data_IF_126444127614
#
_entry.id   IF_126444127614
#
_cell.length_a   1.000
_cell.length_b   1.000
_cell.length_c   1.000
_cell.angle_alpha   90.00
_cell.angle_beta   90.00
_cell.angle_gamma   90.00
#
_symmetry.space_group_name_H-M   'P 1'
#
loop_
_entity.id
_entity.type
_entity.pdbx_description
1 polymer ?
#
# COMPACT_ATOMS: atom_id res chain seq x y z
N UNK A 1 -1.74 0.10 16.38
CA UNK A 1 -0.86 1.68 16.95
C UNK A 1 -1.62 2.75 18.00
N UNK A 2 -2.64 1.83 18.77
CA UNK A 2 -2.40 2.70 19.97
C UNK A 2 -3.60 4.12 19.90
N UNK A 3 -4.45 4.38 18.52
CA UNK A 3 -4.53 5.35 18.32
C UNK A 3 -6.08 5.47 17.23
N UNK A 4 -7.32 6.31 17.48
CA UNK A 4 -7.82 6.20 15.71
C UNK A 4 -6.78 6.44 14.69
N UNK A 5 -7.35 5.93 13.46
CA UNK A 5 -7.14 5.82 11.90
C UNK A 5 -8.25 6.05 11.36
N UNK A 6 -7.89 7.36 10.74
CA UNK A 6 -9.34 7.92 9.46
C UNK A 6 -9.10 7.26 8.33
N UNK A 7 -10.19 7.01 7.60
CA UNK A 7 -10.21 6.28 6.54
C UNK A 7 -11.66 7.06 5.68
N UNK A 8 -11.50 7.32 4.52
CA UNK A 8 -12.83 7.04 3.61
C UNK A 8 -12.40 6.32 2.45
N UNK A 9 -13.98 6.09 1.99
CA UNK A 9 -14.47 5.43 1.54
C UNK A 9 -15.57 5.70 0.20
N UNK A 10 -15.28 5.46 -1.02
CA UNK A 10 -15.80 6.08 -2.12
C UNK A 10 -16.26 4.71 -2.79
N UNK A 11 -16.98 4.38 -3.39
CA UNK A 11 -17.85 3.41 -3.98
C UNK A 11 -19.31 2.61 -3.08
N UNK A 12 -19.22 1.55 -3.92
CA UNK A 12 -20.44 0.92 -3.24
C UNK A 12 -20.58 -1.11 -4.02
N UNK A 13 -19.45 -1.11 -4.16
CA UNK A 13 -19.52 -2.16 -5.01
C UNK A 13 -17.93 -2.68 -5.34
N UNK A 14 -17.91 -4.12 -6.10
CA UNK A 14 -16.74 -4.62 -7.05
C UNK A 14 -15.55 -5.12 -6.48
N UNK A 15 -14.31 -4.28 -7.04
CA UNK A 15 -13.31 -4.95 -6.59
C UNK A 15 -12.63 -3.88 -5.30
N UNK A 16 -12.59 -4.31 -4.31
CA UNK A 16 -12.14 -3.19 -3.43
C UNK A 16 -10.30 -2.95 -3.69
N UNK A 17 -10.17 -1.82 -3.05
CA UNK A 17 -8.44 -1.10 -3.56
C UNK A 17 -8.61 -0.35 -2.78
N UNK A 18 -7.08 -0.44 -1.87
CA UNK A 18 -6.49 0.22 -0.70
C UNK A 18 -5.80 0.88 -1.45
N UNK A 19 -6.12 2.29 -1.54
CA UNK A 19 -5.05 3.42 -1.45
C UNK A 19 -4.62 3.98 -0.14
N UNK A 20 -2.91 4.10 -0.87
CA UNK A 20 -1.83 4.54 0.27
C UNK A 20 -1.32 6.19 -0.34
N UNK A 21 -1.96 7.04 0.01
CA UNK A 21 -1.29 8.16 -0.11
C UNK A 21 0.48 8.95 -0.26
N UNK A 22 0.46 9.39 -1.17
CA UNK A 22 2.02 9.93 -0.82
C UNK A 22 2.76 10.21 0.52
N UNK A 23 4.08 10.70 0.60
CA UNK A 23 5.00 11.06 2.00
C UNK A 23 4.06 11.43 2.79
N UNK A 24 3.64 11.51 3.95
CA UNK A 24 3.34 12.58 4.77
C UNK A 24 1.56 12.35 4.61
N UNK A 25 1.53 11.92 3.95
CA UNK A 25 -0.07 12.05 3.22
C UNK A 25 -1.34 11.54 3.95
N UNK A 26 -2.50 12.08 4.01
CA UNK A 26 -3.47 12.38 4.66
C UNK A 26 -4.35 11.28 3.85
N UNK A 27 -5.63 10.55 4.19
CA UNK A 27 -6.51 10.15 3.72
C UNK A 27 -7.51 10.62 2.62
N UNK A 28 -7.64 11.31 3.13
CA UNK A 28 -8.63 12.60 2.01
C UNK A 28 -7.44 13.23 0.77
N UNK A 29 -5.93 12.56 0.60
CA UNK A 29 -5.47 13.27 -0.36
C UNK A 29 -5.62 12.80 -1.88
N UNK A 30 -6.13 11.47 -1.54
CA UNK A 30 -7.33 10.97 -3.32
C UNK A 30 -7.91 12.09 -3.85
N UNK A 31 -8.99 12.84 -2.74
CA UNK A 31 -9.86 13.90 -3.50
C UNK A 31 -8.96 15.22 -3.87
N UNK A 32 -7.87 15.52 -3.18
CA UNK A 32 -6.99 16.69 -3.07
C UNK A 32 -6.17 16.52 -4.41
N UNK A 33 -6.03 15.19 -4.80
CA UNK A 33 -5.53 15.18 -6.25
C UNK A 33 -6.49 14.98 -7.55
N UNK A 34 -7.65 15.07 -6.77
CA UNK A 34 -8.85 14.91 -7.88
C UNK A 34 -8.98 13.75 -8.40
N UNK A 35 -8.37 12.41 -7.84
CA UNK A 35 -8.47 10.97 -7.92
C UNK A 35 -9.79 10.59 -8.15
N UNK A 36 -10.50 11.40 -7.47
CA UNK A 36 -11.97 11.04 -7.40
C UNK A 36 -13.29 11.22 -8.88
N UNK A 37 -12.69 12.17 -9.44
CA UNK A 37 -12.24 12.54 -10.60
C UNK A 37 -11.88 11.60 -11.86
N UNK A 38 -10.96 11.15 -11.74
CA UNK A 38 -10.24 9.97 -12.60
C UNK A 38 -10.89 8.40 -12.64
N UNK A 39 -11.43 8.12 -11.34
CA UNK A 39 -12.25 7.11 -11.02
C UNK A 39 -13.28 7.07 -10.77
N UNK A 40 -14.34 8.06 -11.07
CA UNK A 40 -15.29 8.42 -11.08
C UNK A 40 -15.95 6.96 -11.99
N UNK A 41 -16.13 6.62 -12.79
CA UNK A 41 -16.82 6.13 -14.31
C UNK A 41 -16.70 4.22 -13.42
N UNK A 42 -15.68 3.90 -12.98
CA UNK A 42 -15.31 2.68 -12.24
C UNK A 42 -16.10 2.51 -10.78
N UNK A 43 -16.14 4.47 -10.05
CA UNK A 43 -16.42 4.09 -8.87
C UNK A 43 -18.15 4.14 -9.15
N UNK A 44 -18.88 5.39 -9.39
CA UNK A 44 -19.98 5.21 -10.16
C UNK A 44 -20.71 4.16 -10.73
N UNK A 45 -20.14 3.48 -11.70
CA UNK A 45 -21.08 2.06 -12.10
C UNK A 45 -20.95 0.65 -11.03
N UNK A 46 -20.21 0.94 -10.05
CA UNK A 46 -19.61 0.09 -9.15
C UNK A 46 -19.39 -1.21 -9.38
N UNK A 47 -17.99 -1.15 -10.08
CA UNK A 47 -16.41 -2.00 -10.60
C UNK A 47 -15.88 -1.87 -9.34
N UNK A 48 -15.83 -0.47 -8.82
CA UNK A 48 -14.89 -1.12 -7.82
C UNK A 48 -15.20 0.03 -6.76
N UNK A 49 -14.45 -0.13 -5.34
CA UNK A 49 -14.64 0.95 -3.92
C UNK A 49 -13.24 1.08 -3.44
N UNK A 50 -13.18 2.61 -3.66
CA UNK A 50 -11.65 2.71 -3.09
C UNK A 50 -11.70 2.53 -1.40
N UNK A 51 -10.73 2.40 -0.59
CA UNK A 51 -10.75 2.64 0.94
C UNK A 51 -9.17 3.41 0.61
N UNK A 52 -9.74 4.25 1.31
CA UNK A 52 -8.02 5.37 1.63
C UNK A 52 -7.69 5.57 2.93
N UNK A 53 -6.61 5.48 3.46
CA UNK A 53 -5.84 5.32 5.14
C UNK A 53 -4.68 6.74 5.33
N UNK A 54 -4.65 6.89 6.26
CA UNK A 54 -3.72 7.88 6.80
C UNK A 54 -2.47 7.01 6.86
N UNK A 55 -1.19 7.90 6.44
CA UNK A 55 0.11 7.00 7.00
C UNK A 55 0.31 7.92 8.14
N UNK A 56 1.58 6.81 8.77
CA UNK A 56 2.08 7.30 10.05
C UNK A 56 3.64 7.79 9.42
N UNK A 57 3.82 8.06 8.01
CA UNK A 57 5.68 8.45 7.79
C UNK A 57 6.26 9.42 8.74
N UNK A 58 5.67 10.83 9.01
CA UNK A 58 6.05 11.49 9.39
C UNK A 58 6.77 11.39 11.29
N UNK A 59 6.22 10.21 11.59
CA UNK A 59 7.04 9.15 12.74
C UNK A 59 7.88 8.19 12.49
N UNK A 60 7.92 7.56 11.17
CA UNK A 60 8.76 6.55 10.72
C UNK A 60 9.82 7.40 9.31
N UNK A 61 9.48 7.01 8.16
CA UNK A 61 10.14 7.09 7.30
C UNK A 61 10.83 8.74 7.05
N UNK A 62 9.63 9.27 7.43
CA UNK A 62 10.24 10.93 7.11
C UNK A 62 11.15 11.59 8.53
N UNK A 63 11.06 10.63 9.51
CA UNK A 63 11.51 11.37 10.73
C UNK A 63 13.20 10.83 10.80
N UNK A 64 13.79 11.37 9.58
CA UNK A 64 15.25 11.13 9.35
C UNK A 64 16.19 11.06 10.47
N UNK A 65 16.11 12.12 11.46
CA UNK A 65 16.66 11.89 12.52
C UNK A 65 16.04 11.14 13.98
N UNK A 66 15.29 10.56 13.76
CA UNK A 66 15.03 9.76 15.11
C UNK A 66 15.61 8.63 14.88
N UNK A 67 15.62 7.75 15.96
CA UNK A 67 16.32 6.35 16.17
C UNK A 67 15.83 5.30 15.06
N UNK A 68 16.64 4.76 13.98
CA UNK A 68 15.68 3.86 12.94
C UNK A 68 15.42 2.57 13.33
N UNK A 69 15.84 2.11 14.45
CA UNK A 69 15.34 1.36 15.02
C UNK A 69 13.95 1.39 15.61
N UNK A 70 13.55 2.34 16.10
CA UNK A 70 11.93 2.48 16.46
C UNK A 70 11.40 2.71 15.61
N UNK A 71 11.45 3.80 14.57
CA UNK A 71 11.19 4.10 13.61
C UNK A 71 10.76 3.35 12.11
N UNK A 72 11.53 1.89 12.48
CA UNK A 72 10.75 0.94 11.62
C UNK A 72 10.22 -0.02 12.57
N UNK A 73 10.37 -0.43 13.77
CA UNK A 73 9.20 -0.66 14.55
C UNK A 73 7.87 -0.20 14.61
N UNK A 74 7.57 1.04 14.57
CA UNK A 74 6.65 1.46 14.33
C UNK A 74 6.25 1.64 13.47
N UNK A 75 6.65 1.47 11.58
CA UNK A 75 6.15 1.43 10.72
C UNK A 75 5.63 0.04 10.46
N UNK A 76 5.92 -1.14 11.40
CA UNK A 76 5.76 -2.40 11.34
C UNK A 76 4.62 -2.62 12.33
N UNK A 77 4.03 -1.59 13.02
CA UNK A 77 2.87 -1.63 14.13
C UNK A 77 1.66 -0.82 12.90
N UNK A 78 2.14 -0.18 11.76
CA UNK A 78 1.35 0.25 10.90
C UNK A 78 0.94 -0.05 9.90
N UNK A 79 1.91 -1.23 9.48
CA UNK A 79 1.61 -2.55 8.52
C UNK A 79 0.61 -3.47 9.14
N UNK A 80 0.71 -3.59 10.54
CA UNK A 80 0.21 -4.77 11.09
C UNK A 80 -1.75 -4.43 11.15
N UNK A 81 -1.94 -2.72 11.87
CA UNK A 81 -3.17 -2.24 11.34
C UNK A 81 -3.47 -2.36 9.79
N UNK A 82 -2.93 -2.16 9.03
CA UNK A 82 -3.40 -2.12 7.77
C UNK A 82 -3.80 -4.21 7.56
N UNK A 83 -3.20 -4.46 8.09
CA UNK A 83 -3.55 -5.95 7.51
C UNK A 83 -4.62 -7.06 8.41
N UNK A 84 -4.51 -6.30 10.01
CA UNK A 84 -5.16 -7.24 11.29
C UNK A 84 -6.89 -6.17 11.29
N UNK A 85 -6.88 -4.94 10.81
CA UNK A 85 -7.74 -4.47 10.88
C UNK A 85 -8.36 -3.70 10.08
N UNK A 86 -7.28 -2.90 9.01
CA UNK A 86 -8.28 -2.33 8.08
C UNK A 86 -8.35 -3.69 6.74
N UNK A 87 -7.65 -4.62 6.69
CA UNK A 87 -8.10 -5.75 5.42
C UNK A 87 -9.53 -6.10 6.08
N UNK A 88 -10.11 -6.68 7.26
CA UNK A 88 -11.05 -7.31 7.83
C UNK A 88 -12.49 -6.22 7.57
N UNK A 89 -11.66 -5.09 8.03
CA UNK A 89 -12.88 -3.83 7.80
C UNK A 89 -13.15 -3.64 6.25
N UNK A 90 -12.62 -3.83 5.56
CA UNK A 90 -12.84 -3.41 3.76
C UNK A 90 -13.47 -4.23 3.36
N UNK A 91 -13.22 -5.89 3.76
CA UNK A 91 -14.01 -7.44 3.45
C UNK A 91 -15.48 -7.20 3.82
N UNK A 92 -15.56 -6.70 5.63
CA UNK A 92 -16.76 -6.29 6.10
C UNK A 92 -17.66 -5.32 5.79
N UNK A 93 -16.80 -3.93 5.26
CA UNK A 93 -17.56 -3.21 4.25
C UNK A 93 -18.67 -4.00 2.79
N UNK A 94 -17.24 -4.75 1.74
CA UNK A 94 -17.99 -5.10 0.63
C UNK A 94 -19.25 -6.08 1.10
N UNK A 95 -19.27 -7.04 2.03
CA UNK A 95 -19.98 -7.79 2.14
C UNK A 95 -21.68 -6.91 2.64
N UNK A 96 -21.31 -5.82 3.15
CA UNK A 96 -22.66 -4.78 3.46
C UNK A 96 -23.08 -3.74 2.15
N UNK A 97 -22.36 -3.43 1.33
CA UNK A 97 -22.58 -3.23 0.56
C UNK A 97 -22.99 -4.44 -0.80
N UNK A 98 -22.68 -5.44 -0.91
CA UNK A 98 -22.86 -6.76 -1.98
C UNK A 98 -22.84 -7.94 -0.92
N UNK A 99 -24.22 -8.35 -0.46
CA UNK A 99 -24.78 -9.35 0.43
C UNK A 99 -23.61 -10.94 -0.22
N UNK A 100 -23.70 -10.71 -1.58
CA UNK A 100 -22.79 -11.98 -2.32
C UNK A 100 -21.34 -11.66 -2.12
N UNK A 101 -20.63 -10.93 -1.80
CA UNK A 101 -19.50 -10.71 -2.01
C UNK A 101 -18.66 -11.73 -1.74
N UNK A 102 -17.62 -12.00 -2.93
CA UNK A 102 -16.79 -13.19 -2.70
C UNK A 102 -15.41 -12.79 -2.86
N UNK A 103 -14.81 -12.63 -1.49
CA UNK A 103 -13.54 -12.15 -1.48
C UNK A 103 -12.32 -13.11 -2.55
N UNK A 104 -12.00 -11.66 -3.42
CA UNK A 104 -10.68 -12.14 -4.53
C UNK A 104 -9.78 -11.53 -4.28
N UNK A 105 -9.52 -10.39 -2.57
CA UNK A 105 -8.34 -10.49 -2.39
C UNK A 105 -8.44 -9.03 -2.98
N UNK A 106 -7.74 -7.65 -1.99
CA UNK A 106 -7.45 -6.70 -2.29
C UNK A 106 -6.51 -6.04 -3.44
N UNK A 107 -6.77 -5.02 -3.95
CA UNK A 107 -5.40 -4.30 -4.54
C UNK A 107 -5.20 -3.21 -4.15
N UNK A 108 -3.71 -3.41 -4.16
CA UNK A 108 -2.81 -2.42 -3.53
C UNK A 108 -2.63 -1.14 -4.54
N UNK A 109 -2.75 0.07 -4.13
CA UNK A 109 -2.47 1.24 -5.11
C UNK A 109 -2.13 2.22 -3.97
N UNK A 110 -0.87 3.09 -4.40
CA UNK A 110 -0.09 4.08 -4.13
C UNK A 110 1.14 5.00 -5.15
N UNK A 111 1.32 6.23 -4.45
CA UNK A 111 2.05 7.31 -5.39
C UNK A 111 3.47 7.61 -4.50
N UNK A 112 4.25 7.82 -5.39
CA UNK A 112 5.60 8.24 -4.20
C UNK A 112 5.63 6.81 -3.12
N UNK A 113 6.10 7.23 -2.21
CA UNK A 113 6.35 6.94 -0.69
C UNK A 113 5.10 5.57 -0.48
N UNK A 114 4.27 6.06 -1.35
CA UNK A 114 2.50 5.40 -0.97
C UNK A 114 2.49 3.95 -2.07
N UNK A 115 3.32 4.19 -3.15
CA UNK A 115 3.72 3.33 -4.06
C UNK A 115 4.30 2.10 -3.46
N UNK A 116 5.73 2.35 -2.63
CA UNK A 116 6.21 1.95 -2.03
C UNK A 116 5.74 0.87 -1.04
N UNK A 117 4.97 1.49 -0.27
CA UNK A 117 3.72 0.80 0.99
C UNK A 117 2.96 0.17 -0.08
N UNK A 118 2.42 -0.10 -0.59
CA UNK A 118 1.54 -0.49 -1.35
C UNK A 118 2.36 -1.88 -2.22
N UNK A 119 3.35 -1.52 -2.76
CA UNK A 119 4.46 -2.77 -3.00
C UNK A 119 4.39 -3.73 -2.30
N UNK A 120 5.44 -3.20 -1.16
CA UNK A 120 5.36 -3.95 0.74
C UNK A 120 4.31 -4.68 0.61
N UNK A 121 2.93 -4.28 1.14
CA UNK A 121 1.68 -4.58 1.28
C UNK A 121 1.51 -5.97 0.05
N UNK A 122 1.39 -5.54 -1.30
CA UNK A 122 1.47 -6.74 -1.83
C UNK A 122 1.98 -7.56 -2.10
N UNK A 123 3.51 -7.84 -1.70
CA UNK A 123 4.72 -8.44 -1.83
C UNK A 123 4.91 -9.24 -0.27
N UNK A 124 4.78 -8.44 0.30
CA UNK A 124 4.93 -9.68 2.02
C UNK A 124 3.50 -10.32 1.87
N UNK A 125 2.19 -9.73 1.49
CA UNK A 125 1.40 -10.44 2.00
C UNK A 125 0.18 -10.40 0.82
N UNK A 126 0.96 -11.35 -0.58
CA UNK A 126 0.27 -11.52 -1.33
C UNK A 126 -0.96 -12.36 -0.85
N UNK A 127 -1.38 -13.16 0.04
CA UNK A 127 -2.71 -14.12 0.84
C UNK A 127 -3.68 -12.93 0.91
N UNK A 128 -3.40 -11.65 1.36
CA UNK A 128 -4.36 -10.56 0.99
C UNK A 128 -5.04 -9.95 -0.47
N UNK A 129 -3.55 -9.31 -0.67
CA UNK A 129 -3.78 -8.44 -1.58
C UNK A 129 -3.45 -9.31 -3.36
N UNK A 130 -4.18 -9.26 -4.09
CA UNK A 130 -4.26 -9.89 -5.27
C UNK A 130 -3.65 -8.68 -6.51
N UNK A 131 -3.29 -7.84 -6.21
CA UNK A 131 -3.25 -6.72 -7.59
C UNK A 131 -2.40 -5.60 -6.75
N UNK A 132 -1.10 -4.87 -7.99
CA UNK A 132 -0.60 -3.81 -7.34
C UNK A 132 -0.54 -2.68 -8.07
N UNK A 133 -1.09 -1.68 -8.03
CA UNK A 133 -0.84 -0.16 -9.21
C UNK A 133 0.27 0.89 -8.19
N UNK A 134 1.73 0.75 -8.76
CA UNK A 134 2.53 1.33 -7.83
C UNK A 134 2.76 2.66 -8.86
N UNK A 135 2.66 3.90 -8.74
CA UNK A 135 3.13 5.11 -9.19
C UNK A 135 3.88 5.66 -8.68
N UNK A 136 5.56 5.66 -9.23
CA UNK A 136 6.49 6.28 -9.23
C UNK A 136 7.14 6.14 -7.44
N UNK A 137 7.61 4.79 -6.94
CA UNK A 137 7.81 4.47 -6.01
C UNK A 137 9.35 4.58 -5.82
N UNK A 138 9.39 4.42 -4.48
CA UNK A 138 11.23 4.42 -3.72
C UNK A 138 11.32 3.05 -3.47
N UNK A 139 11.56 1.83 -3.90
CA UNK A 139 11.88 0.83 -3.85
C UNK A 139 12.91 0.31 -2.59
N UNK A 140 14.00 0.81 -2.47
CA UNK A 140 15.19 1.32 -1.59
C UNK A 140 14.66 2.01 -0.09
N UNK A 141 14.79 0.92 0.70
CA UNK A 141 14.47 1.35 2.02
C UNK A 141 15.48 2.45 2.50
N UNK A 142 16.95 2.81 1.88
CA UNK A 142 17.77 3.43 2.18
C UNK A 142 17.64 5.01 1.85
N UNK A 143 16.42 5.00 1.01
CA UNK A 143 15.65 6.89 1.58
C UNK A 143 15.07 7.05 2.30
N UNK A 144 14.57 6.52 3.47
CA UNK A 144 14.35 6.63 4.84
C UNK A 144 15.00 6.62 6.12
N UNK A 145 16.13 5.20 5.70
CA UNK A 145 16.96 4.98 6.55
C UNK A 145 18.66 4.84 6.74
N UNK A 146 19.02 5.27 5.28
CA UNK A 146 20.01 5.57 5.14
C UNK A 146 21.16 4.32 5.00
N UNK A 147 22.18 4.39 5.85
CA UNK A 147 22.74 3.09 5.91
C UNK A 147 22.67 2.02 6.84
N UNK A 148 21.62 2.26 7.42
CA UNK A 148 20.63 1.69 8.75
C UNK A 148 20.25 0.26 7.81
N UNK A 149 20.66 -1.26 8.09
CA UNK A 149 19.75 -2.18 7.49
C UNK A 149 20.11 -3.23 8.48
N UNK A 150 18.20 -3.50 8.95
CA UNK A 150 18.18 -4.44 10.11
C UNK A 150 17.79 -5.42 9.05
N UNK A 151 16.73 -6.61 9.83
CA UNK A 151 15.69 -7.78 9.27
C UNK A 151 14.52 -6.88 8.86
N UNK A 152 14.14 -5.58 9.99
CA UNK A 152 12.87 -5.17 9.60
C UNK A 152 12.76 -3.87 8.26
N UNK A 153 13.76 -3.55 8.56
CA UNK A 153 14.34 -2.51 6.62
C UNK A 153 14.60 -3.19 6.18
N UNK A 154 15.47 -4.48 6.12
CA UNK A 154 15.42 -5.70 4.62
C UNK A 154 14.26 -5.73 4.24
N UNK A 155 13.44 -5.99 5.10
CA UNK A 155 11.43 -6.82 5.05
C UNK A 155 10.71 -5.56 4.06
N UNK A 156 11.36 -4.23 4.25
CA UNK A 156 10.44 -3.15 3.92
C UNK A 156 11.02 -2.73 2.70
N UNK A 157 12.13 -3.26 1.98
CA UNK A 157 12.79 -2.71 0.68
C UNK A 157 12.98 -4.10 -0.21
N UNK A 158 11.87 -3.66 -1.14
CA UNK A 158 11.87 -4.45 -2.10
C UNK A 158 12.97 -5.24 -3.14
N UNK A 159 14.14 -3.86 -3.26
CA UNK A 159 15.25 -4.24 -4.15
C UNK A 159 16.01 -5.22 -3.31
N UNK A 160 16.18 -5.39 -2.45
CA UNK A 160 17.01 -5.97 -0.94
C UNK A 160 16.16 -7.54 -1.22
N UNK A 161 14.31 -7.40 -1.02
CA UNK A 161 14.57 -8.91 -0.56
C UNK A 161 13.91 -9.99 -2.14
N UNK A 162 13.59 -9.07 -2.85
CA UNK A 162 12.74 -9.93 -4.05
C UNK A 162 13.61 -10.52 -4.61
N UNK A 163 14.83 -10.43 -4.94
CA UNK A 163 15.86 -11.18 -5.96
C UNK A 163 16.48 -12.41 -4.80
N UNK A 164 16.55 -12.02 -3.91
CA UNK A 164 17.07 -13.48 -2.78
C UNK A 164 15.54 -14.10 -2.42
N UNK A 165 14.35 -13.82 -2.59
CA UNK A 165 13.45 -14.91 -2.71
C UNK A 165 13.64 -16.16 -3.56
N UNK A 166 13.62 -17.40 -2.86
CA UNK A 166 14.09 -18.54 -3.55
C UNK A 166 12.85 -18.76 -4.63
N UNK A 167 13.50 -19.08 -5.98
CA UNK A 167 12.27 -19.21 -7.31
C UNK A 167 11.59 -20.56 -7.18
N UNK A 168 11.26 -20.88 -5.76
CA UNK A 168 10.47 -22.16 -5.42
C UNK A 168 9.65 -22.16 -4.20
N UNK A 169 9.96 -20.65 -3.76
CA UNK A 169 8.85 -20.21 -2.61
C UNK A 169 7.41 -20.16 -2.92
N UNK A 170 6.38 -20.56 -2.18
CA UNK A 170 5.12 -20.53 -2.69
C UNK A 170 4.57 -18.93 -3.35
N UNK A 171 5.06 -18.18 -2.61
CA UNK A 171 4.37 -16.49 -3.28
C UNK A 171 4.89 -16.46 -4.93
N UNK A 172 5.80 -17.07 -4.98
CA UNK A 172 6.19 -16.93 -7.00
C UNK A 172 5.33 -17.33 -7.05
N UNK A 173 4.24 -18.49 -6.99
CA UNK A 173 3.42 -18.48 -7.65
C UNK A 173 1.81 -17.81 -7.69
N UNK A 174 1.74 -17.00 -6.48
CA UNK A 174 0.63 -15.96 -6.41
C UNK A 174 0.76 -14.73 -7.26
N UNK A 175 2.11 -14.50 -7.41
CA UNK A 175 2.79 -13.46 -8.37
C UNK A 175 2.60 -13.82 -9.67
N UNK A 176 3.16 -14.77 -10.27
CA UNK A 176 2.42 -15.20 -11.50
C UNK A 176 0.98 -15.41 -11.99
N UNK A 177 -0.12 -15.25 -11.12
CA UNK A 177 -1.58 -15.46 -11.46
C UNK A 177 -1.97 -14.18 -11.36
N UNK A 178 -1.00 -13.01 -10.28
CA UNK A 178 -1.78 -11.50 -10.28
C UNK A 178 -1.17 -10.83 -11.23
N UNK A 179 -1.70 -9.45 -11.19
CA UNK A 179 -1.02 -8.39 -11.92
C UNK A 179 -0.22 -7.11 -11.25
N UNK A 180 0.79 -6.89 -11.37
CA UNK A 180 1.72 -5.77 -10.47
C UNK A 180 2.13 -4.94 -11.72
N UNK A 181 1.34 -3.67 -11.51
CA UNK A 181 1.57 -2.39 -12.52
C UNK A 181 2.55 -1.77 -11.98
N UNK A 182 3.77 -1.32 -12.29
CA UNK A 182 4.67 -0.07 -11.69
C UNK A 182 4.83 0.46 -12.95
N UNK A 183 4.96 1.94 -12.69
CA UNK A 183 4.91 3.04 -13.31
C UNK A 183 5.40 4.09 -12.61
N UNK A 184 6.42 4.71 -14.00
CA UNK A 184 7.40 5.85 -13.45
C UNK A 184 7.35 6.67 -14.51
N UNK A 185 6.93 8.29 -14.25
CA UNK A 185 7.05 9.23 -15.10
C UNK A 185 8.23 9.34 -15.54
N UNK A 186 8.61 9.89 -16.63
CA UNK A 186 9.67 10.95 -17.17
C UNK A 186 9.39 12.84 -16.98
N UNK A 187 9.90 12.85 -15.76
CA UNK A 187 10.01 13.99 -15.09
C UNK A 187 11.17 14.37 -14.11
N UNK A 188 10.96 15.70 -13.77
CA UNK A 188 12.18 15.79 -12.91
C UNK A 188 13.02 15.40 -11.67
N UNK A 189 11.79 14.37 -11.21
CA UNK A 189 11.91 13.58 -10.06
C UNK A 189 12.45 11.83 -10.37
N UNK A 190 12.05 12.05 -11.29
CA UNK A 190 12.09 10.36 -11.75
C UNK A 190 13.14 10.16 -13.20
N UNK A 191 13.92 11.32 -13.54
CA UNK A 191 15.25 10.66 -14.25
C UNK A 191 16.48 10.15 -13.52
N UNK A 192 16.75 9.21 -14.23
CA UNK A 192 18.22 8.16 -13.35
C UNK A 192 19.39 9.38 -12.95
#
# INVERSE_FOLDING_TARGET
>A
LGRDMECKLYGHGGQPILFIPCQDGRFFDFENFHMTDVWAPWIDSGEVTIFTVDTIDAETWSNTNGDPRFRICRHEDWFRYLTDEMVPFIHAKMKEYQPDYINRGIITFGCSLGATHAANLYFRRPDLFNGLLALSGIYDASYGFGSYMDDLVYMNSPVHYLPNLPSDHPYMELYRQRKAILCVGQGAWEEP
#
